data_IF_823690851358
#
_entry.id   IF_823690851358
#
_cell.length_a   1.000
_cell.length_b   1.000
_cell.length_c   1.000
_cell.angle_alpha   90.00
_cell.angle_beta   90.00
_cell.angle_gamma   90.00
#
_symmetry.space_group_name_H-M   'P 1'
#
loop_
_entity.id
_entity.type
_entity.pdbx_description
1 polymer ?
#
# COMPACT_ATOMS: atom_id res chain seq x y z
N UNK A 1 24.54 -15.33 20.16
CA UNK A 1 23.92 -14.19 19.77
C UNK A 1 23.04 -14.29 17.98
N UNK A 2 22.34 -14.31 18.58
CA UNK A 2 21.43 -14.68 17.28
C UNK A 2 20.00 -14.96 17.25
N UNK A 3 19.49 -13.82 17.95
CA UNK A 3 18.59 -13.79 18.34
C UNK A 3 17.86 -12.08 18.29
N UNK A 4 17.54 -11.99 16.98
CA UNK A 4 17.11 -10.67 16.89
C UNK A 4 15.70 -10.77 16.04
N UNK A 5 15.11 -11.55 15.52
CA UNK A 5 13.83 -12.02 14.79
C UNK A 5 13.31 -13.22 15.55
N UNK A 6 13.31 -13.66 17.05
CA UNK A 6 12.83 -14.67 17.07
C UNK A 6 10.90 -14.09 17.72
N UNK A 7 10.14 -14.70 16.96
CA UNK A 7 9.18 -14.82 16.98
C UNK A 7 8.43 -13.94 16.29
N UNK A 8 8.02 -13.84 15.28
CA UNK A 8 6.95 -11.91 14.67
C UNK A 8 5.64 -12.56 15.41
N UNK A 9 5.05 -12.06 16.41
CA UNK A 9 4.15 -12.10 17.24
C UNK A 9 2.89 -11.77 15.77
N UNK A 10 1.89 -12.79 15.57
CA UNK A 10 1.10 -12.83 14.51
C UNK A 10 -0.12 -11.64 14.75
N UNK A 11 -0.22 -11.31 16.63
CA UNK A 11 -0.99 -9.86 16.87
C UNK A 11 -0.04 -8.39 16.29
N UNK A 12 1.22 -8.75 16.68
CA UNK A 12 2.11 -7.46 16.21
C UNK A 12 1.62 -7.03 14.98
N UNK A 13 2.36 -8.66 14.09
CA UNK A 13 2.20 -7.98 13.14
C UNK A 13 0.72 -7.79 12.61
N UNK A 14 -0.47 -8.76 12.76
CA UNK A 14 -1.99 -7.93 12.38
C UNK A 14 -2.46 -6.66 12.82
N UNK A 15 -1.76 -5.69 13.53
CA UNK A 15 -1.91 -5.16 14.53
C UNK A 15 -0.60 -3.36 13.07
N UNK A 16 0.35 -3.81 12.80
CA UNK A 16 1.01 -3.13 12.27
C UNK A 16 0.26 -2.85 10.40
N UNK A 17 -0.41 -4.40 10.28
CA UNK A 17 -0.86 -4.52 8.66
C UNK A 17 -2.21 -3.08 8.79
N UNK A 18 -2.87 -3.58 9.90
CA UNK A 18 -4.12 -2.75 10.62
C UNK A 18 -3.98 -1.40 10.18
N UNK A 19 -3.07 -1.07 10.79
CA UNK A 19 -2.52 0.75 10.98
C UNK A 19 -1.63 1.21 9.52
N UNK A 20 -1.47 0.13 8.71
CA UNK A 20 -1.19 0.14 6.85
C UNK A 20 -2.21 0.84 6.82
N UNK A 21 -2.93 0.16 6.78
CA UNK A 21 -4.53 -0.04 5.59
C UNK A 21 -5.05 1.42 6.11
N UNK A 22 -5.09 1.55 7.76
CA UNK A 22 -5.91 2.80 7.69
C UNK A 22 -5.31 3.71 7.46
N UNK A 23 -3.39 4.06 7.56
CA UNK A 23 -3.09 4.99 6.92
C UNK A 23 -2.79 5.27 5.48
N UNK A 24 -3.02 4.34 4.83
CA UNK A 24 -2.77 3.93 3.19
C UNK A 24 -4.51 4.39 3.10
N UNK A 25 -5.25 4.30 3.71
CA UNK A 25 -6.94 4.89 2.95
C UNK A 25 -7.22 6.65 3.13
N UNK A 26 -6.07 6.65 3.85
CA UNK A 26 -6.53 8.48 3.77
C UNK A 26 -5.12 8.65 2.66
N UNK A 27 -4.12 7.96 2.03
CA UNK A 27 -3.33 8.32 1.22
C UNK A 27 -4.31 8.06 -0.32
N UNK A 28 -5.02 6.94 -0.29
CA UNK A 28 -5.99 5.89 -1.34
C UNK A 28 -7.21 7.64 -1.57
N UNK A 29 -7.51 7.84 -0.75
CA UNK A 29 -8.39 9.57 -0.56
C UNK A 29 -7.70 10.30 -1.33
N UNK A 30 -6.73 10.70 -0.94
CA UNK A 30 -5.70 11.95 -1.20
C UNK A 30 -5.68 11.82 -2.77
N UNK A 31 -5.32 10.84 -3.22
CA UNK A 31 -4.75 10.51 -4.89
C UNK A 31 -6.32 10.53 -5.85
N UNK A 32 -7.31 10.31 -4.76
CA UNK A 32 -8.68 10.59 -5.73
C UNK A 32 -8.81 12.25 -5.75
N UNK A 33 -8.97 12.39 -4.65
CA UNK A 33 -9.17 13.89 -4.46
C UNK A 33 -8.25 14.91 -5.50
N UNK A 34 -6.94 14.59 -5.63
CA UNK A 34 -6.01 14.68 -6.37
C UNK A 34 -6.42 14.94 -8.22
N UNK A 35 -7.00 13.46 -9.08
CA UNK A 35 -8.01 13.22 -10.03
C UNK A 35 -9.08 14.54 -9.82
N UNK A 36 -9.98 14.26 -9.10
CA UNK A 36 -11.41 15.55 -8.81
C UNK A 36 -10.15 16.60 -9.10
N UNK A 37 -9.28 17.39 -8.80
CA UNK A 37 -9.37 18.33 -8.64
C UNK A 37 -8.32 19.08 -10.01
N UNK A 38 -7.73 17.82 -10.46
CA UNK A 38 -6.84 17.90 -11.80
C UNK A 38 -5.49 18.11 -10.82
N UNK A 39 -5.14 18.39 -9.79
CA UNK A 39 -3.54 18.70 -9.20
C UNK A 39 -2.71 18.11 -9.24
N UNK A 40 -1.31 18.35 -10.18
CA UNK A 40 -0.70 16.77 -10.39
C UNK A 40 0.14 17.50 -9.68
N UNK A 41 0.35 17.90 -8.66
CA UNK A 41 1.58 18.42 -7.65
C UNK A 41 1.04 17.30 -6.21
N UNK A 42 -0.27 17.60 -6.04
CA UNK A 42 -0.87 16.61 -5.12
C UNK A 42 -0.56 15.22 -5.70
N UNK A 43 -1.46 15.07 -6.46
CA UNK A 43 -1.15 13.66 -7.38
C UNK A 43 0.63 12.95 -7.24
N UNK A 44 1.59 13.81 -7.68
CA UNK A 44 2.86 13.18 -7.76
C UNK A 44 3.30 12.94 -6.25
N UNK A 45 2.66 14.08 -5.30
CA UNK A 45 3.44 14.07 -3.94
C UNK A 45 3.02 13.08 -2.76
N UNK A 46 1.56 12.51 -3.26
CA UNK A 46 0.30 11.62 -2.25
C UNK A 46 1.24 10.28 -2.81
N UNK A 47 1.49 10.27 -4.15
CA UNK A 47 1.78 9.05 -4.72
C UNK A 47 3.15 8.39 -3.93
N UNK A 48 4.11 9.73 -4.44
CA UNK A 48 5.58 9.30 -3.34
C UNK A 48 5.47 8.83 -1.94
N UNK A 49 4.68 9.51 -1.26
CA UNK A 49 4.14 9.31 0.43
C UNK A 49 3.80 7.65 0.45
N UNK A 50 2.36 7.25 -0.14
CA UNK A 50 2.61 6.21 -0.37
C UNK A 50 3.11 5.09 -0.64
N UNK A 51 4.19 5.82 -1.72
CA UNK A 51 5.13 4.35 -2.51
C UNK A 51 6.30 3.95 -1.05
N UNK A 52 6.17 4.86 -0.16
CA UNK A 52 6.99 4.80 0.98
C UNK A 52 6.10 3.56 1.41
N UNK A 53 4.91 4.08 2.04
CA UNK A 53 4.17 3.58 3.11
C UNK A 53 4.30 1.62 2.63
N UNK A 54 3.65 1.63 1.01
CA UNK A 54 3.76 0.52 0.44
C UNK A 54 4.67 -0.15 0.42
N UNK A 55 5.76 -0.22 0.69
CA UNK A 55 7.54 -0.90 0.85
C UNK A 55 7.69 -1.40 2.06
N UNK A 56 6.90 -0.69 2.96
CA UNK A 56 7.66 -0.95 4.32
C UNK A 56 6.27 -2.22 4.87
N UNK A 57 5.31 -1.86 4.18
CA UNK A 57 4.34 -3.00 4.69
C UNK A 57 4.64 -4.61 3.40
N UNK A 58 5.68 -4.42 2.83
CA UNK A 58 5.99 -5.55 1.90
C UNK A 58 4.93 -5.72 0.90
N UNK A 59 4.61 -4.78 0.14
CA UNK A 59 3.36 -4.80 -0.56
C UNK A 59 3.93 -4.33 -2.16
N UNK A 60 4.77 -5.29 -2.97
CA UNK A 60 5.15 -5.21 -4.36
C UNK A 60 4.47 -4.20 -5.37
N UNK A 61 3.28 -5.27 -5.61
CA UNK A 61 2.46 -4.55 -6.67
C UNK A 61 1.63 -3.16 -6.17
N UNK A 62 1.13 -3.02 -5.14
CA UNK A 62 0.84 -1.42 -4.26
C UNK A 62 2.22 -0.76 -4.95
N UNK A 63 3.17 -1.05 -4.27
CA UNK A 63 4.56 0.11 -4.29
C UNK A 63 4.49 0.41 -6.08
N UNK A 64 5.12 -0.83 -7.03
CA UNK A 64 5.10 -0.35 -8.39
C UNK A 64 3.91 0.22 -9.03
N UNK A 65 2.71 0.47 -8.39
CA UNK A 65 1.64 0.96 -9.40
C UNK A 65 1.88 2.26 -9.27
N UNK A 66 2.07 3.09 -7.66
CA UNK A 66 2.72 4.38 -6.94
C UNK A 66 3.82 4.99 -7.65
N UNK A 67 4.80 4.18 -7.57
CA UNK A 67 6.04 4.34 -8.63
C UNK A 67 5.71 4.79 -9.92
N UNK A 68 4.96 3.76 -10.42
CA UNK A 68 4.47 4.26 -12.36
C UNK A 68 3.54 5.48 -12.21
N UNK A 69 2.43 5.81 -11.39
CA UNK A 69 1.87 6.99 -10.86
C UNK A 69 2.52 8.10 -10.93
N UNK A 70 3.54 8.17 -9.47
CA UNK A 70 4.47 8.86 -9.82
C UNK A 70 5.05 9.38 -10.65
N UNK A 71 5.94 8.43 -11.41
CA UNK A 71 6.55 9.03 -12.41
C UNK A 71 6.07 9.57 -13.91
N UNK A 72 4.75 9.20 -13.91
CA UNK A 72 3.89 9.61 -15.00
C UNK A 72 2.92 10.86 -14.79
N UNK A 73 2.73 11.28 -13.65
CA UNK A 73 2.06 12.11 -13.10
C UNK A 73 1.94 13.95 -13.83
N UNK A 74 2.91 14.18 -14.60
CA UNK A 74 2.77 15.11 -15.02
C UNK A 74 3.12 15.33 -16.49
N UNK A 75 3.22 14.20 -17.09
CA UNK A 75 3.29 13.67 -18.54
C UNK A 75 1.97 13.31 -19.05
N UNK A 76 1.10 12.62 -18.40
CA UNK A 76 -0.21 11.89 -18.67
C UNK A 76 -1.27 12.51 -18.55
N UNK A 77 -2.04 12.07 -19.32
CA UNK A 77 -3.73 12.66 -19.82
C UNK A 77 -4.41 12.25 -18.64
N UNK A 78 -5.14 13.08 -17.54
CA UNK A 78 -5.93 13.21 -17.08
C UNK A 78 -6.89 11.23 -16.52
N UNK A 79 -7.28 10.65 -18.14
CA UNK A 79 -8.01 9.90 -17.79
C UNK A 79 -6.96 8.50 -17.66
N UNK A 80 -5.58 8.87 -18.17
CA UNK A 80 -4.50 7.19 -17.98
C UNK A 80 -4.75 7.66 -16.33
N UNK A 81 -3.99 8.87 -16.14
CA UNK A 81 -4.19 8.88 -14.73
C UNK A 81 -5.08 8.55 -14.06
N UNK A 82 -6.14 8.60 -14.29
CA UNK A 82 -7.63 8.36 -13.23
C UNK A 82 -7.33 6.53 -13.32
N UNK A 83 -7.08 5.63 -14.39
CA UNK A 83 -6.99 4.39 -14.41
C UNK A 83 -6.00 3.84 -13.85
N UNK A 84 -4.75 4.84 -13.50
CA UNK A 84 -3.26 4.43 -13.39
C UNK A 84 -4.11 4.43 -11.28
N UNK A 85 -4.82 5.36 -10.99
CA UNK A 85 -5.51 5.68 -9.59
C UNK A 85 -6.16 4.18 -8.96
N UNK A 86 -7.21 4.28 -10.33
CA UNK A 86 -7.66 2.88 -10.08
C UNK A 86 -7.12 1.32 -9.87
N UNK A 87 -5.85 0.69 -10.78
CA UNK A 87 -4.93 0.19 -10.71
C UNK A 87 -4.61 0.40 -9.44
N UNK A 88 -4.15 0.96 -8.00
CA UNK A 88 -3.96 1.81 -6.89
C UNK A 88 -5.15 1.24 -6.26
N UNK A 89 -6.02 1.60 -6.51
CA UNK A 89 -7.54 1.03 -5.43
C UNK A 89 -7.39 -0.33 -5.50
N UNK A 90 -7.68 -0.91 -6.52
CA UNK A 90 -7.33 -2.44 -7.00
C UNK A 90 -6.20 -3.41 -6.20
N UNK A 91 -5.05 -2.54 -6.02
CA UNK A 91 -3.72 -3.57 -5.34
C UNK A 91 -4.06 -3.42 -4.11
N UNK A 92 -4.80 -2.47 -3.59
CA UNK A 92 -4.70 -1.97 -2.25
C UNK A 92 -6.09 -2.62 -1.68
N UNK A 93 -6.92 -3.21 -1.99
CA UNK A 93 -8.32 -3.64 -1.85
C UNK A 93 -7.84 -5.23 -1.50
N UNK A 94 -6.86 -5.83 -2.55
CA UNK A 94 -6.00 -7.00 -2.38
C UNK A 94 -5.39 -7.27 -1.12
N UNK A 95 -5.06 -5.96 -0.63
CA UNK A 95 -4.09 -5.58 0.77
C UNK A 95 -5.37 -5.99 1.77
N UNK A 96 -6.19 -5.14 1.96
CA UNK A 96 -7.24 -4.97 2.33
C UNK A 96 -7.92 -6.45 2.33
N UNK A 97 -8.05 -6.83 1.78
CA UNK A 97 -8.75 -8.30 1.71
C UNK A 97 -7.73 -9.57 2.49
N UNK A 98 -6.61 -9.56 1.88
CA UNK A 98 -6.04 -10.09 2.93
C UNK A 98 -5.92 -10.11 4.13
N UNK A 99 -5.23 -8.90 5.21
CA UNK A 99 -5.76 -8.22 6.59
C UNK A 99 -7.19 -8.89 7.00
N UNK A 100 -7.95 -8.39 6.52
CA UNK A 100 -9.17 -8.92 6.68
C UNK A 100 -9.73 -10.32 6.97
N UNK A 101 -8.87 -11.03 6.00
CA UNK A 101 -9.17 -12.65 6.05
C UNK A 101 -8.18 -13.13 7.48
N UNK A 102 -7.13 -12.55 8.31
CA UNK A 102 -6.45 -12.45 9.29
C UNK A 102 -5.41 -13.69 8.70
N UNK A 103 -5.05 -13.81 8.05
CA UNK A 103 -4.38 -15.11 7.25
C UNK A 103 -2.34 -14.80 7.72
N UNK A 104 -2.36 -14.37 8.63
CA UNK A 104 -1.16 -14.19 9.22
C UNK A 104 -0.09 -15.61 9.56
N UNK A 105 -0.09 -16.50 8.53
CA UNK A 105 0.49 -17.88 8.99
C UNK A 105 1.98 -17.74 9.92
N UNK A 106 1.45 -17.95 11.04
CA UNK A 106 3.04 -18.69 12.22
C UNK A 106 3.53 -19.66 11.16
N UNK A 107 4.32 -19.79 10.99
CA UNK A 107 4.94 -21.28 10.32
C UNK A 107 5.55 -21.79 11.64
N UNK A 108 4.16 -22.54 12.61
CA UNK A 108 5.00 -23.20 13.73
C UNK A 108 4.31 -24.11 13.45
N UNK A 109 5.57 -24.69 12.45
CA UNK A 109 5.81 -26.42 12.27
C UNK A 109 6.57 -26.72 13.35
N UNK A 110 6.04 -26.66 14.41
CA UNK A 110 6.26 -27.68 15.61
C UNK A 110 6.63 -29.41 15.34
N UNK A 111 7.41 -29.80 15.34
CA UNK A 111 7.37 -31.02 14.81
C UNK A 111 8.00 -31.76 16.65
N UNK A 112 7.54 -32.68 16.89
CA UNK A 112 8.04 -33.13 18.20
C UNK A 112 9.10 -33.70 18.59
#
# INVERSE_FOLDING_TARGET
MTEILGEADPDLFAEILTFFVEAFGELSDRLNAAITTRDRAALRATAHAAKGAARNAASPKLAECLATLEATAEKEKWPTLAKKVKAVEAAFAEVRAFVAAGQFVADSTGDP
#
